data_IF_184406186019
#
_entry.id   IF_184406186019
#
_cell.length_a   1.000
_cell.length_b   1.000
_cell.length_c   1.000
_cell.angle_alpha   90.00
_cell.angle_beta   90.00
_cell.angle_gamma   90.00
#
_symmetry.space_group_name_H-M   'P 1'
#
loop_
_entity.id
_entity.type
_entity.pdbx_description
1 polymer ?
#
# COMPACT_ATOMS: atom_id res chain seq x y z
N UNK A 1 -7.69 -37.88 -12.48
CA UNK A 1 -8.32 -36.91 -11.82
C UNK A 1 -6.86 -37.06 -10.44
N UNK A 2 -5.48 -36.21 -10.30
CA UNK A 2 -5.44 -36.55 -9.00
C UNK A 2 -5.99 -35.77 -7.89
N UNK A 3 -5.79 -36.68 -6.71
CA UNK A 3 -6.81 -35.82 -5.35
C UNK A 3 -5.61 -35.05 -4.91
N UNK A 4 -5.66 -33.63 -4.63
CA UNK A 4 -4.45 -33.19 -3.70
C UNK A 4 -4.89 -32.91 -2.49
N UNK A 5 -4.42 -33.35 -1.46
CA UNK A 5 -4.65 -33.06 -0.14
C UNK A 5 -4.15 -32.15 0.55
N UNK A 6 -4.97 -31.30 0.67
CA UNK A 6 -4.31 -29.95 1.25
C UNK A 6 -4.59 -29.63 2.87
N UNK A 7 -3.44 -30.01 3.74
CA UNK A 7 -4.10 -29.54 5.01
C UNK A 7 -4.64 -28.05 5.08
N UNK A 8 -5.89 -28.59 6.33
CA UNK A 8 -6.64 -26.62 6.07
C UNK A 8 -5.98 -25.86 6.71
N UNK A 9 -4.73 -25.91 7.90
CA UNK A 9 -3.79 -24.84 8.05
C UNK A 9 -2.94 -24.15 7.19
N UNK A 10 -2.32 -25.02 6.15
CA UNK A 10 -1.42 -24.65 4.83
C UNK A 10 -2.28 -23.95 4.09
N UNK A 11 -3.62 -24.10 3.91
CA UNK A 11 -4.29 -23.84 2.69
C UNK A 11 -4.96 -22.43 3.25
N UNK A 12 -5.37 -21.95 5.02
CA UNK A 12 -5.76 -20.80 5.15
C UNK A 12 -4.26 -20.09 5.34
N UNK A 13 -3.15 -20.25 5.37
CA UNK A 13 -2.27 -19.53 5.09
C UNK A 13 -1.76 -19.49 4.19
N UNK A 14 -1.46 -19.61 3.21
CA UNK A 14 -1.56 -18.88 1.33
C UNK A 14 -2.88 -18.45 1.37
N UNK A 15 -3.79 -18.52 1.56
CA UNK A 15 -5.05 -17.82 1.11
C UNK A 15 -4.72 -16.22 1.81
N UNK A 16 -4.27 -16.38 3.06
CA UNK A 16 -4.01 -15.30 3.90
C UNK A 16 -2.84 -14.35 3.20
N UNK A 17 -1.90 -15.17 3.00
CA UNK A 17 -0.90 -14.40 2.16
C UNK A 17 -1.48 -13.75 0.86
N UNK A 18 -1.60 -14.31 -0.10
CA UNK A 18 -2.28 -14.06 -1.37
C UNK A 18 -3.22 -12.64 -0.99
N UNK A 19 -4.12 -12.65 -0.55
CA UNK A 19 -4.99 -11.78 -0.25
C UNK A 19 -3.95 -10.13 0.59
N UNK A 20 -3.21 -10.82 1.39
CA UNK A 20 -2.36 -9.45 2.25
C UNK A 20 -1.49 -8.91 1.03
N UNK A 21 -1.13 -9.80 0.31
CA UNK A 21 -0.24 -8.83 -1.06
C UNK A 21 -0.79 -8.03 -2.15
N UNK A 22 -1.98 -8.74 -2.48
CA UNK A 22 -2.89 -7.55 -3.48
C UNK A 22 -3.31 -6.53 -2.59
N UNK A 23 -3.96 -6.70 -1.33
CA UNK A 23 -4.28 -4.94 -0.27
C UNK A 23 -3.03 -4.82 -0.28
N UNK A 24 -1.75 -5.36 0.08
CA UNK A 24 -0.77 -4.43 0.01
C UNK A 24 -0.03 -3.36 -1.64
N UNK A 25 -0.83 -4.28 -2.70
CA UNK A 25 -0.30 -3.37 -4.11
C UNK A 25 -1.79 -2.82 -4.00
N UNK A 26 -2.52 -2.70 -4.03
CA UNK A 26 -4.13 -1.96 -4.01
C UNK A 26 -4.12 -0.83 -3.43
N UNK A 27 -3.61 -1.06 -2.07
CA UNK A 27 -4.05 0.22 -0.87
C UNK A 27 -3.20 1.14 -1.37
N UNK A 28 -2.08 1.48 -1.85
CA UNK A 28 -0.98 2.44 -2.25
C UNK A 28 -2.05 3.32 -3.01
N UNK A 29 -2.50 2.92 -4.02
CA UNK A 29 -3.62 3.49 -5.18
C UNK A 29 -5.02 4.15 -4.23
N UNK A 30 -5.38 3.33 -3.93
CA UNK A 30 -6.51 3.97 -2.67
C UNK A 30 -5.95 4.91 -1.57
N UNK A 31 -4.83 5.14 -1.07
CA UNK A 31 -4.86 5.95 -0.47
C UNK A 31 -4.18 7.52 -1.09
N UNK A 32 -3.69 7.07 -2.35
CA UNK A 32 -3.08 8.45 -3.05
C UNK A 32 -5.05 8.93 -3.40
N UNK A 33 -5.44 8.07 -4.06
CA UNK A 33 -7.19 8.65 -5.17
C UNK A 33 -7.65 9.86 -3.44
N UNK A 34 -7.47 8.98 -2.41
CA UNK A 34 -8.29 9.45 -1.31
C UNK A 34 -7.58 10.75 -0.31
N UNK A 35 -5.99 10.94 -0.63
CA UNK A 35 -5.76 12.10 -0.30
C UNK A 35 -6.04 13.12 -0.96
N UNK A 36 -5.82 14.14 0.03
CA UNK A 36 -6.41 15.44 -0.51
C UNK A 36 -5.43 16.01 -1.21
N UNK A 37 -6.11 17.17 -1.97
CA UNK A 37 -4.84 18.02 -3.13
C UNK A 37 -4.31 18.67 -2.23
N UNK A 38 -2.69 19.00 -1.97
CA UNK A 38 -1.66 19.36 -1.09
C UNK A 38 -1.14 20.82 -2.59
N UNK A 39 -1.56 21.50 -1.86
CA UNK A 39 -0.53 22.41 -3.34
C UNK A 39 1.34 22.48 -2.90
N UNK A 40 2.38 22.92 -3.60
CA UNK A 40 3.64 22.98 -3.59
C UNK A 40 3.63 23.67 -2.42
N UNK A 41 3.37 24.88 -2.25
CA UNK A 41 3.12 25.72 -1.20
C UNK A 41 3.13 24.88 0.59
N UNK A 42 1.76 24.62 0.10
CA UNK A 42 1.63 23.44 1.57
C UNK A 42 2.30 22.59 1.88
N UNK A 43 2.79 21.46 0.77
CA UNK A 43 3.77 20.86 1.12
C UNK A 43 5.22 20.93 1.86
N UNK A 44 5.62 22.05 1.12
CA UNK A 44 6.56 23.33 1.74
C UNK A 44 6.37 23.69 3.24
N UNK A 45 5.39 23.86 3.38
CA UNK A 45 5.11 24.21 5.23
C UNK A 45 5.19 23.36 5.69
N UNK A 46 4.57 22.03 5.45
CA UNK A 46 4.56 20.58 5.92
C UNK A 46 5.84 20.09 6.39
N UNK A 47 6.43 20.06 5.25
CA UNK A 47 8.04 19.38 5.33
C UNK A 47 8.91 20.16 6.27
N UNK A 48 8.84 21.61 6.31
CA UNK A 48 9.26 22.59 7.35
C UNK A 48 8.77 22.30 8.91
N UNK A 49 7.76 22.05 9.11
CA UNK A 49 7.13 21.86 10.51
C UNK A 49 7.30 20.82 10.70
N UNK A 50 7.16 19.22 9.87
CA UNK A 50 7.46 17.83 10.53
C UNK A 50 8.78 17.24 10.22
N UNK A 51 9.17 17.83 9.14
CA UNK A 51 10.47 17.91 8.48
C UNK A 51 10.26 16.53 7.23
N UNK A 52 11.16 15.95 6.58
CA UNK A 52 11.14 14.79 5.34
C UNK A 52 11.19 14.02 6.23
N UNK A 53 9.86 12.39 5.83
CA UNK A 53 10.36 11.14 6.40
C UNK A 53 11.76 10.46 5.79
N UNK A 54 12.28 10.54 7.06
CA UNK A 54 13.80 9.62 7.21
C UNK A 54 14.23 8.53 6.51
N UNK A 55 12.72 7.67 5.96
CA UNK A 55 12.81 6.46 5.88
C UNK A 55 12.53 5.98 4.17
N UNK A 56 12.78 5.18 3.44
CA UNK A 56 12.11 4.60 2.22
C UNK A 56 10.53 3.96 2.15
N UNK A 57 10.07 4.97 3.64
CA UNK A 57 8.51 4.78 3.45
C UNK A 57 8.12 5.54 2.69
N UNK A 58 8.16 6.56 2.60
CA UNK A 58 8.42 7.30 1.24
C UNK A 58 7.59 6.78 0.16
N UNK A 59 6.79 6.27 -0.77
CA UNK A 59 6.32 5.87 -2.01
C UNK A 59 5.16 6.92 -2.52
N UNK A 60 6.03 7.19 -4.03
CA UNK A 60 5.68 8.32 -4.68
C UNK A 60 4.57 7.31 -5.84
N UNK A 61 3.32 7.38 -6.00
CA UNK A 61 2.76 7.02 -7.76
C UNK A 61 2.36 8.21 -8.31
N UNK A 62 2.49 8.34 -9.34
CA UNK A 62 1.97 9.19 -10.23
C UNK A 62 0.50 8.31 -10.63
N UNK A 63 -0.33 8.95 -10.21
CA UNK A 63 -1.91 9.15 -11.15
C UNK A 63 -3.03 9.83 -12.06
N UNK A 64 -3.13 9.21 -13.47
CA UNK A 64 -3.50 9.80 -14.28
C UNK A 64 -4.86 9.71 -13.91
N UNK A 65 -5.70 10.88 -13.28
CA UNK A 65 -6.83 11.17 -13.32
C UNK A 65 -7.47 11.62 -14.05
#
# INVERSE_FOLDING_TARGET
MATITIPKKELKTVLKESIREVLEQESMKFRVFFAPFVSQKEQKDIEKRYGRPFRKVAKSTEVKI
#
